data_IF_277826799935
#
_entry.id   IF_277826799935
#
_cell.length_a   1.000
_cell.length_b   1.000
_cell.length_c   1.000
_cell.angle_alpha   90.00
_cell.angle_beta   90.00
_cell.angle_gamma   90.00
#
_symmetry.space_group_name_H-M   'P 1'
#
loop_
_entity.id
_entity.type
_entity.pdbx_description
1 polymer ?
#
# COMPACT_ATOMS: atom_id res chain seq x y z
N UNK A 1 9.36 -11.48 8.64
CA UNK A 1 10.35 -11.00 9.00
C UNK A 1 11.54 -11.77 8.80
N UNK A 2 11.47 -13.02 8.81
CA UNK A 2 12.52 -14.23 8.75
C UNK A 2 13.09 -13.83 6.63
N UNK A 3 11.80 -14.18 6.23
CA UNK A 3 11.87 -14.11 4.52
C UNK A 3 12.45 -12.50 4.11
N UNK A 4 12.49 -11.53 5.07
CA UNK A 4 13.49 -10.35 4.56
C UNK A 4 14.73 -10.30 4.82
N UNK A 5 15.01 -11.02 5.98
CA UNK A 5 16.42 -11.28 6.43
C UNK A 5 17.61 -11.23 4.90
N UNK A 6 17.49 -12.28 3.69
CA UNK A 6 18.06 -12.26 2.69
C UNK A 6 18.35 -10.94 2.34
N UNK A 7 16.94 -10.32 1.76
CA UNK A 7 17.01 -9.13 0.64
C UNK A 7 17.81 -7.93 1.98
N UNK A 8 17.79 -7.68 3.15
CA UNK A 8 18.11 -6.68 3.69
C UNK A 8 19.56 -6.92 4.23
N UNK A 9 19.95 -7.96 4.71
CA UNK A 9 21.13 -8.37 4.84
C UNK A 9 22.70 -7.84 3.73
N UNK A 10 21.83 -8.05 2.56
CA UNK A 10 22.81 -7.91 1.45
C UNK A 10 23.11 -6.09 1.46
N UNK A 11 22.52 -5.18 1.86
CA UNK A 11 22.86 -3.92 2.22
C UNK A 11 23.15 -3.48 3.08
N UNK A 12 23.00 -4.03 4.55
CA UNK A 12 23.70 -4.10 5.56
C UNK A 12 25.10 -4.07 5.66
N UNK A 13 25.96 -2.89 6.00
CA UNK A 13 27.47 -3.10 6.00
C UNK A 13 27.51 -1.84 7.47
N UNK A 14 27.30 -2.64 8.25
CA UNK A 14 27.92 -1.69 9.94
C UNK A 14 29.66 -1.37 10.06
N UNK A 15 29.89 -0.36 10.90
CA UNK A 15 31.47 0.62 10.06
C UNK A 15 32.16 -0.80 11.28
N UNK A 16 31.74 -2.06 11.77
CA UNK A 16 32.96 -3.46 12.30
C UNK A 16 32.42 -4.46 11.20
N UNK A 17 31.59 -4.35 9.88
CA UNK A 17 31.46 -5.58 9.67
C UNK A 17 30.46 -6.70 10.25
N UNK A 18 29.99 -7.66 9.64
CA UNK A 18 29.47 -8.99 10.21
C UNK A 18 29.54 -9.83 9.87
N UNK A 19 30.14 -11.12 10.69
CA UNK A 19 30.85 -11.81 10.69
C UNK A 19 30.03 -12.99 9.50
N UNK A 20 30.62 -13.91 9.09
CA UNK A 20 29.59 -14.67 8.00
C UNK A 20 29.14 -16.15 9.43
N UNK A 21 29.65 -15.93 10.28
CA UNK A 21 29.10 -16.52 11.43
C UNK A 21 27.87 -16.04 11.87
N UNK A 22 27.76 -14.90 12.19
CA UNK A 22 26.81 -13.85 12.77
C UNK A 22 25.38 -14.25 11.62
N UNK A 23 25.69 -13.92 10.11
CA UNK A 23 24.84 -13.68 8.97
C UNK A 23 24.20 -15.26 8.78
N UNK A 24 24.90 -16.00 9.40
CA UNK A 24 24.79 -17.79 9.29
C UNK A 24 23.25 -17.70 10.26
N UNK A 25 24.05 -17.60 11.38
CA UNK A 25 22.62 -17.54 13.02
C UNK A 25 21.15 -16.96 12.62
N UNK A 26 21.64 -15.26 12.08
CA UNK A 26 20.69 -14.46 11.65
C UNK A 26 19.39 -15.11 10.34
N UNK A 27 19.91 -15.85 9.66
CA UNK A 27 19.15 -16.28 8.84
C UNK A 27 18.98 -17.83 9.01
N UNK A 28 19.34 -18.65 9.79
CA UNK A 28 18.62 -19.76 10.36
C UNK A 28 17.47 -19.08 11.46
N UNK A 29 17.86 -17.96 12.28
CA UNK A 29 16.58 -17.51 12.96
C UNK A 29 14.85 -17.86 12.56
N UNK A 30 14.06 -18.36 13.56
CA UNK A 30 12.74 -18.59 13.42
C UNK A 30 12.31 -17.51 13.94
N UNK A 31 10.80 -17.18 13.02
CA UNK A 31 10.10 -16.30 13.38
C UNK A 31 9.78 -15.59 14.79
N UNK A 32 9.25 -16.78 15.60
CA UNK A 32 9.20 -16.63 16.82
C UNK A 32 10.36 -16.17 17.71
N UNK A 33 11.59 -16.68 17.50
CA UNK A 33 12.73 -15.90 17.93
C UNK A 33 12.64 -14.99 17.55
N UNK A 34 12.56 -14.04 16.21
CA UNK A 34 13.29 -12.88 15.94
C UNK A 34 12.15 -12.11 16.55
N UNK A 35 10.68 -12.19 16.39
CA UNK A 35 9.53 -12.01 17.35
C UNK A 35 9.90 -11.07 19.24
N UNK A 36 10.17 -12.56 19.40
CA UNK A 36 10.75 -12.67 21.32
C UNK A 36 12.17 -11.26 21.33
N UNK A 37 12.65 -11.16 20.16
CA UNK A 37 13.87 -10.25 20.72
C UNK A 37 13.46 -8.69 19.93
N UNK A 38 12.66 -8.42 19.14
CA UNK A 38 12.20 -7.13 18.89
C UNK A 38 10.51 -6.73 19.50
N UNK A 39 9.90 -7.84 20.90
CA UNK A 39 9.51 -7.38 21.50
C UNK A 39 9.37 -5.74 22.48
N UNK A 40 10.92 -5.92 23.03
CA UNK A 40 10.99 -4.74 23.62
C UNK A 40 11.14 -3.55 22.71
N UNK A 41 11.30 -3.52 21.85
CA UNK A 41 11.84 -2.51 20.69
C UNK A 41 10.48 -2.28 20.05
N UNK A 42 9.90 -2.89 19.85
CA UNK A 42 8.32 -2.85 19.27
C UNK A 42 7.01 -2.03 20.71
N UNK A 43 7.55 -2.55 21.57
CA UNK A 43 7.04 -1.71 22.84
C UNK A 43 6.72 -0.46 22.77
N UNK A 44 8.46 0.58 22.60
CA UNK A 44 8.70 1.34 22.51
C UNK A 44 7.90 2.51 21.94
N UNK A 45 7.54 2.09 20.40
CA UNK A 45 6.64 2.60 19.18
C UNK A 45 5.56 2.74 19.27
N UNK A 46 4.31 1.99 20.12
CA UNK A 46 3.05 1.48 20.38
C UNK A 46 2.71 2.96 21.07
N UNK A 47 1.33 3.34 20.19
CA UNK A 47 0.91 4.44 20.52
C UNK A 47 -0.67 4.42 20.20
N UNK A 48 -1.68 5.02 21.04
CA UNK A 48 -2.74 4.81 21.70
C UNK A 48 -4.04 5.39 19.89
N UNK A 49 -4.86 5.11 20.53
CA UNK A 49 -5.82 4.69 19.11
C UNK A 49 -7.49 5.80 19.54
N UNK A 50 -7.96 6.65 18.52
CA UNK A 50 -9.34 6.88 18.34
C UNK A 50 -9.42 7.81 16.93
N UNK A 51 -10.46 7.77 16.65
CA UNK A 51 -11.01 8.45 15.15
C UNK A 51 -12.71 8.23 14.81
N UNK A 52 -12.98 8.88 13.89
CA UNK A 52 -14.09 9.18 13.70
C UNK A 52 -14.59 9.43 11.93
N UNK A 53 -15.41 9.81 11.24
CA UNK A 53 -15.90 10.36 10.09
C UNK A 53 -17.29 9.89 9.20
N UNK A 54 -17.66 11.18 8.84
CA UNK A 54 -18.72 11.28 8.03
C UNK A 54 -19.29 10.87 6.69
N UNK A 55 -20.22 10.73 6.23
CA UNK A 55 -20.63 10.18 5.07
C UNK A 55 -21.53 10.73 3.64
N UNK A 56 -21.13 10.58 2.50
CA UNK A 56 -22.08 11.15 1.37
C UNK A 56 -23.13 10.42 0.61
N UNK A 57 -23.88 11.47 -0.06
CA UNK A 57 -25.34 10.27 -1.04
C UNK A 57 -25.59 10.98 -2.14
N UNK A 58 -24.68 12.14 -2.83
CA UNK A 58 -24.88 12.45 -4.18
C UNK A 58 -24.82 11.60 -5.22
N UNK A 59 -23.26 10.93 -5.43
CA UNK A 59 -23.08 10.35 -6.14
C UNK A 59 -22.84 9.17 -6.22
N UNK A 60 -23.58 8.57 -5.19
CA UNK A 60 -24.25 7.30 -5.29
C UNK A 60 -25.17 6.41 -6.59
N UNK A 61 -25.42 6.73 -6.94
CA UNK A 61 -26.44 6.48 -8.20
C UNK A 61 -25.48 6.34 -9.76
N UNK A 62 -24.53 6.93 -9.71
CA UNK A 62 -23.78 7.45 -10.93
C UNK A 62 -22.27 6.14 -10.92
N UNK A 63 -21.81 6.22 -10.02
CA UNK A 63 -20.58 5.49 -9.99
C UNK A 63 -21.40 3.70 -9.34
N UNK A 64 -20.79 3.17 -10.15
CA UNK A 64 -21.30 1.13 -10.22
C UNK A 64 -20.65 0.70 -8.93
N UNK A 65 -20.81 -0.07 -8.39
CA UNK A 65 -20.58 -0.71 -6.84
C UNK A 65 -19.66 -2.25 -7.35
N UNK A 66 -18.82 -1.93 -6.88
CA UNK A 66 -18.06 -3.33 -7.23
C UNK A 66 -18.05 -4.63 -5.99
N UNK A 67 -18.08 -5.88 -6.10
CA UNK A 67 -18.15 -6.47 -5.33
C UNK A 67 -16.68 -6.81 -4.85
N UNK A 68 -15.74 -7.13 -3.97
CA UNK A 68 -15.21 -7.93 -3.37
C UNK A 68 -14.72 -9.14 -3.40
N UNK A 69 -15.69 -9.90 -4.33
CA UNK A 69 -15.54 -11.39 -4.69
C UNK A 69 -14.17 -11.68 -5.74
N UNK A 70 -13.82 -10.68 -6.45
CA UNK A 70 -12.90 -10.91 -7.76
C UNK A 70 -11.66 -10.72 -6.90
N UNK A 71 -10.57 -11.68 -6.85
CA UNK A 71 -8.89 -11.18 -6.56
C UNK A 71 -8.77 -10.65 -8.09
N UNK A 72 -8.34 -9.65 -7.57
CA UNK A 72 -7.29 -8.64 -9.43
C UNK A 72 -6.07 -9.93 -9.32
N UNK A 73 -5.87 -10.47 -10.91
CA UNK A 73 -5.32 -11.51 -11.60
C UNK A 73 -3.86 -10.91 -11.89
N UNK A 74 -4.24 -9.32 -12.27
CA UNK A 74 -3.30 -8.31 -13.19
C UNK A 74 -3.15 -6.81 -12.28
N UNK A 75 -1.84 -6.32 -12.15
CA UNK A 75 -1.96 -5.00 -11.98
C UNK A 75 -2.84 -4.23 -12.47
N UNK A 76 -3.67 -2.44 -11.87
CA UNK A 76 -3.70 -1.78 -12.16
C UNK A 76 -5.03 -1.78 -11.71
N UNK A 77 -5.76 -2.62 -10.85
CA UNK A 77 -7.29 -2.45 -9.99
C UNK A 77 -6.97 -2.04 -8.74
N UNK A 78 -7.25 -0.34 -8.57
CA UNK A 78 -6.74 0.10 -7.47
C UNK A 78 -7.98 0.62 -6.22
N UNK A 79 -7.14 0.61 -5.57
CA UNK A 79 -8.41 1.25 -4.12
C UNK A 79 -7.76 2.47 -3.29
N UNK A 80 -8.58 3.76 -3.97
CA UNK A 80 -8.28 4.41 -2.78
C UNK A 80 -8.63 4.34 -0.97
N UNK A 81 -7.98 5.86 -0.89
CA UNK A 81 -7.72 6.25 0.33
C UNK A 81 -6.22 6.24 0.56
N UNK A 82 -5.51 4.73 0.61
CA UNK A 82 -3.76 4.58 0.21
C UNK A 82 -4.22 4.00 -1.38
N UNK A 83 -4.18 4.76 -1.94
CA UNK A 83 -3.64 4.13 -3.44
C UNK A 83 -3.19 2.94 -3.61
N UNK A 84 -4.09 2.00 -3.67
CA UNK A 84 -3.40 0.42 -3.17
C UNK A 84 -3.93 -0.25 -4.59
N UNK A 85 -2.61 -1.16 -5.29
CA UNK A 85 -2.98 -1.74 -6.46
C UNK A 85 -3.51 -3.31 -5.75
N UNK A 86 -4.62 -3.97 -5.78
CA UNK A 86 -4.87 -4.97 -5.43
C UNK A 86 -4.43 -6.75 -5.72
N UNK A 87 -3.66 -6.33 -6.93
CA UNK A 87 -3.46 -7.46 -7.35
C UNK A 87 -1.47 -7.61 -6.52
N UNK A 88 -0.48 -6.46 -6.51
CA UNK A 88 0.86 -6.43 -6.33
C UNK A 88 0.89 -5.51 -4.65
N UNK A 89 -0.35 -5.61 -4.50
CA UNK A 89 -0.12 -4.52 -2.75
C UNK A 89 0.84 -3.28 -3.18
N UNK A 90 1.01 -2.74 -4.16
CA UNK A 90 1.55 -1.76 -4.52
C UNK A 90 1.21 -0.78 -3.99
N UNK A 91 1.78 0.37 -3.48
CA UNK A 91 1.03 1.44 -2.44
C UNK A 91 1.72 2.61 -3.46
N UNK A 92 0.72 3.52 -3.65
CA UNK A 92 1.08 4.98 -3.75
C UNK A 92 0.43 5.58 -2.32
N UNK A 93 1.44 6.58 -1.64
CA UNK A 93 0.84 7.75 -0.14
C UNK A 93 0.52 8.87 -0.52
N UNK A 94 0.04 9.60 -0.33
CA UNK A 94 0.08 11.22 -0.84
C UNK A 94 -1.07 11.91 0.80
N UNK A 95 0.02 12.87 1.62
CA UNK A 95 -1.02 12.91 2.31
C UNK A 95 -1.94 14.62 1.78
N UNK A 96 -2.87 14.69 2.07
CA UNK A 96 -4.03 16.36 1.64
C UNK A 96 -3.99 17.08 2.87
N UNK A 97 -3.81 18.75 2.32
CA UNK A 97 -4.43 19.43 3.37
C UNK A 97 -5.94 19.53 3.39
N UNK A 98 -6.62 18.95 4.00
CA UNK A 98 -8.33 18.97 3.95
C UNK A 98 -8.40 18.01 2.47
N UNK A 99 -10.04 17.88 3.26
CA UNK A 99 -10.66 16.81 2.50
C UNK A 99 -11.89 17.49 1.17
N UNK A 100 -10.99 18.33 0.71
CA UNK A 100 -11.87 19.12 -0.58
C UNK A 100 -11.64 18.32 -1.80
N UNK A 101 -12.59 18.57 -2.72
CA UNK A 101 -12.50 17.91 -4.21
C UNK A 101 -11.38 18.11 -4.72
N UNK A 102 -10.77 19.35 -4.57
CA UNK A 102 -9.97 20.08 -5.47
C UNK A 102 -8.45 19.05 -5.17
N UNK A 103 -8.31 19.32 -3.91
CA UNK A 103 -6.91 19.04 -2.90
C UNK A 103 -6.77 17.43 -3.27
N UNK A 104 -8.04 16.60 -3.09
CA UNK A 104 -8.36 15.08 -3.18
C UNK A 104 -8.28 14.79 -4.65
N UNK A 105 -8.36 15.75 -5.98
CA UNK A 105 -8.13 15.36 -7.31
C UNK A 105 -6.07 15.36 -7.53
N UNK A 106 -6.15 16.49 -6.71
CA UNK A 106 -4.31 16.65 -6.91
C UNK A 106 -3.19 15.53 -6.75
N UNK A 107 -4.41 14.85 -5.40
CA UNK A 107 -3.49 13.99 -4.86
C UNK A 107 -3.82 12.59 -5.47
N UNK A 108 -4.76 12.38 -5.90
CA UNK A 108 -5.35 11.10 -6.82
C UNK A 108 -4.38 11.33 -7.47
N UNK A 109 -4.25 12.34 -8.99
CA UNK A 109 -3.20 12.59 -10.04
C UNK A 109 -1.90 12.43 -9.98
N UNK A 110 -1.66 12.84 -8.70
CA UNK A 110 -0.14 12.80 -8.22
C UNK A 110 0.46 11.41 -7.95
N UNK A 111 -0.38 10.81 -7.24
CA UNK A 111 -0.50 8.95 -6.50
C UNK A 111 -0.59 8.17 -8.03
N UNK A 112 -1.37 8.13 -8.74
CA UNK A 112 -1.54 7.47 -10.49
C UNK A 112 -0.31 8.03 -11.45
N UNK A 113 -0.21 9.20 -11.46
CA UNK A 113 1.30 9.49 -12.22
C UNK A 113 2.54 8.37 -11.63
N UNK A 114 2.63 8.15 -10.18
CA UNK A 114 4.10 7.26 -9.84
C UNK A 114 3.64 5.70 -9.82
N UNK A 115 2.55 5.34 -10.58
CA UNK A 115 2.60 3.91 -10.64
C UNK A 115 3.42 3.20 -11.64
N UNK A 116 3.99 2.54 -11.59
CA UNK A 116 4.97 1.38 -12.62
C UNK A 116 4.29 0.45 -13.90
N UNK A 117 2.67 1.15 -13.67
CA UNK A 117 1.90 -0.05 -14.90
C UNK A 117 0.68 0.93 -15.03
N UNK A 118 -0.33 0.34 -16.20
CA UNK A 118 -1.19 0.91 -16.69
C UNK A 118 -2.61 0.53 -15.22
N UNK A 119 -3.04 1.84 -15.51
CA UNK A 119 -4.21 1.34 -14.72
C UNK A 119 -5.75 1.42 -15.34
N UNK A 120 -6.86 0.51 -14.35
CA UNK A 120 -7.70 -0.10 -15.49
C UNK A 120 -8.96 0.39 -14.78
N UNK A 121 -8.92 0.14 -12.78
CA UNK A 121 -9.92 0.39 -12.61
C UNK A 121 -9.07 1.03 -11.12
N UNK A 122 -10.27 2.03 -10.89
CA UNK A 122 -10.28 2.79 -9.72
C UNK A 122 -11.05 2.64 -8.67
N UNK A 123 -11.10 2.21 -7.46
CA UNK A 123 -11.91 1.76 -6.78
C UNK A 123 -12.41 3.05 -5.16
N UNK A 124 -13.46 3.36 -4.87
CA UNK A 124 -13.29 4.05 -3.87
C UNK A 124 -14.00 3.49 -2.34
N UNK A 125 -14.21 4.28 -1.42
CA UNK A 125 -15.22 3.65 -0.39
C UNK A 125 -16.52 5.52 -0.81
N UNK A 126 -17.22 4.95 -0.22
CA UNK A 126 -18.47 6.23 -0.65
C UNK A 126 -18.14 7.90 0.50
N UNK A 127 -17.05 8.23 0.44
CA UNK A 127 -16.44 9.08 1.00
C UNK A 127 -16.98 10.17 -0.68
N UNK A 128 -16.80 11.82 0.23
CA UNK A 128 -17.35 12.73 -0.45
C UNK A 128 -16.17 13.06 -1.31
N UNK A 129 -15.07 13.15 -0.25
CA UNK A 129 -13.96 13.45 -1.48
C UNK A 129 -13.24 12.76 -2.28
N UNK A 130 -14.05 11.28 -2.69
CA UNK A 130 -14.21 11.05 -3.85
C UNK A 130 -14.89 10.73 -4.79
N UNK A 131 -16.03 10.72 -3.94
CA UNK A 131 -17.81 10.69 -4.87
C UNK A 131 -18.13 12.06 -5.54
N UNK A 132 -17.20 12.81 -6.24
CA UNK A 132 -17.47 14.16 -6.78
C UNK A 132 -17.57 14.31 -8.76
N UNK A 133 -17.90 15.30 -8.95
CA UNK A 133 -17.73 15.75 -10.33
C UNK A 133 -16.24 15.74 -11.18
N UNK A 134 -15.60 16.14 -9.94
CA UNK A 134 -13.89 16.35 -10.63
C UNK A 134 -13.68 15.41 -10.57
N UNK A 135 -13.78 14.58 -9.69
CA UNK A 135 -12.99 12.93 -9.66
C UNK A 135 -13.69 11.77 -10.74
N UNK A 136 -14.78 11.61 -10.73
CA UNK A 136 -15.61 10.99 -12.18
C UNK A 136 -15.03 11.49 -13.21
N UNK A 137 -14.79 12.99 -13.50
CA UNK A 137 -14.59 13.45 -14.62
C UNK A 137 -13.10 12.89 -14.65
N UNK A 138 -12.29 13.61 -14.60
CA UNK A 138 -11.05 12.41 -14.50
C UNK A 138 -10.87 11.55 -14.62
N UNK A 139 -10.93 10.70 -13.97
CA UNK A 139 -11.05 9.14 -13.81
C UNK A 139 -11.32 8.38 -15.09
N UNK A 140 -13.30 8.68 -15.19
CA UNK A 140 -13.93 8.47 -15.85
C UNK A 140 -13.71 8.48 -17.52
N UNK A 141 -14.16 10.01 -17.83
CA UNK A 141 -13.51 10.60 -19.28
C UNK A 141 -12.29 11.17 -19.66
N UNK A 142 -11.65 11.60 -18.65
CA UNK A 142 -10.06 11.98 -19.33
C UNK A 142 -9.25 10.76 -19.55
N UNK A 143 -9.08 10.01 -18.41
CA UNK A 143 -8.22 8.40 -18.32
C UNK A 143 -9.63 7.49 -18.62
N UNK A 144 -10.35 7.24 -18.86
CA UNK A 144 -11.35 6.25 -19.61
C UNK A 144 -10.38 5.57 -18.00
N UNK A 145 -10.96 5.26 -17.38
CA UNK A 145 -10.06 4.43 -16.34
C UNK A 145 -12.07 4.10 -15.53
N UNK A 146 -12.50 2.62 -15.81
CA UNK A 146 -13.38 2.02 -14.30
C UNK A 146 -13.25 3.03 -13.11
N UNK A 147 -14.14 3.49 -12.91
CA UNK A 147 -14.71 4.04 -11.64
C UNK A 147 -15.42 3.53 -10.99
N UNK A 148 -15.46 2.88 -9.65
CA UNK A 148 -16.20 2.10 -9.01
C UNK A 148 -16.08 2.51 -7.45
N UNK A 149 -17.06 2.32 -6.21
CA UNK A 149 -17.03 2.17 -4.85
C UNK A 149 -17.37 0.60 -4.84
N UNK A 150 -17.30 1.03 -3.25
CA UNK A 150 -17.69 0.03 -2.59
C UNK A 150 -19.04 -0.22 -1.59
N UNK A 151 -19.49 -1.33 -1.82
CA UNK A 151 -20.86 -1.87 -1.30
C UNK A 151 -21.00 -0.98 0.09
N UNK A 152 -22.15 -0.29 0.52
CA UNK A 152 -22.32 0.38 1.72
C UNK A 152 -22.38 -0.51 3.11
N UNK A 153 -21.77 -0.63 4.07
CA UNK A 153 -21.72 -0.98 5.48
C UNK A 153 -21.04 -2.26 5.31
N UNK A 154 -20.42 -2.73 3.78
CA UNK A 154 -20.00 -4.09 4.07
C UNK A 154 -18.27 -3.89 4.40
N UNK A 155 -18.23 -4.10 5.56
CA UNK A 155 -16.95 -3.93 6.10
C UNK A 155 -15.47 -5.02 5.35
N UNK A 156 -15.83 -5.70 4.95
CA UNK A 156 -14.76 -6.58 4.45
C UNK A 156 -14.52 -6.23 2.98
N UNK A 157 -15.35 -5.11 1.93
CA UNK A 157 -14.94 -4.65 1.01
C UNK A 157 -13.73 -3.31 1.36
N UNK A 158 -13.47 -2.62 2.52
CA UNK A 158 -12.67 -1.81 3.09
C UNK A 158 -11.48 -2.48 4.06
N UNK A 159 -11.57 -3.74 3.73
CA UNK A 159 -10.71 -4.52 5.03
C UNK A 159 -9.22 -3.99 4.51
N UNK A 160 -8.78 -4.13 3.16
CA UNK A 160 -7.35 -3.70 2.89
C UNK A 160 -7.09 -2.01 3.46
N UNK A 161 -8.12 -1.62 3.04
CA UNK A 161 -8.24 0.06 2.77
C UNK A 161 -8.20 0.51 4.42
N UNK A 162 -8.67 0.10 5.26
CA UNK A 162 -8.48 0.36 7.03
C UNK A 162 -7.03 -0.43 7.35
N UNK A 163 -6.87 -1.25 6.87
CA UNK A 163 -5.33 -2.00 6.98
C UNK A 163 -4.23 -0.99 6.93
N UNK A 164 -4.49 -0.73 5.53
CA UNK A 164 -3.09 0.38 4.99
C UNK A 164 -3.56 1.64 5.46
N UNK A 165 -4.46 2.30 6.09
CA UNK A 165 -4.54 3.31 6.94
C UNK A 165 -4.06 3.32 8.31
N UNK A 166 -4.21 1.99 8.83
CA UNK A 166 -3.62 1.98 10.01
C UNK A 166 -2.31 1.66 9.99
N UNK A 167 -1.59 1.33 8.75
CA UNK A 167 0.29 1.18 8.85
C UNK A 167 0.84 1.89 7.78
N UNK A 168 0.13 2.60 7.04
CA UNK A 168 0.95 3.56 6.32
C UNK A 168 0.59 5.49 6.88
N UNK A 169 -0.35 5.39 7.63
CA UNK A 169 -0.94 6.46 8.75
C UNK A 169 -0.49 6.77 9.74
N UNK A 170 -1.24 5.82 10.41
CA UNK A 170 -1.39 5.72 12.00
C UNK A 170 -0.19 5.55 12.51
N UNK A 171 0.21 4.59 12.38
CA UNK A 171 1.94 3.99 12.63
C UNK A 171 2.84 4.82 12.66
N UNK A 172 2.74 5.71 11.27
CA UNK A 172 4.06 6.49 10.56
C UNK A 172 4.10 7.67 11.11
N UNK A 173 2.49 8.52 11.48
CA UNK A 173 2.49 10.26 12.02
C UNK A 173 1.36 9.96 13.48
N UNK A 174 0.98 8.87 13.35
CA UNK A 174 0.37 8.76 14.84
C UNK A 174 -1.49 9.13 14.44
N UNK A 175 -2.44 9.80 15.82
CA UNK A 175 -3.31 9.40 15.75
C UNK A 175 -3.69 11.23 15.54
N UNK A 176 -2.72 12.19 15.74
CA UNK A 176 -3.36 13.30 16.12
C UNK A 176 -4.06 13.90 14.54
N UNK A 177 -4.73 14.91 14.57
CA UNK A 177 -5.03 15.66 13.64
C UNK A 177 -4.34 16.76 13.32
N UNK A 178 -3.21 16.27 12.16
CA UNK A 178 -2.05 17.02 11.52
C UNK A 178 -2.61 18.13 10.60
N UNK A 179 -2.21 19.25 10.52
CA UNK A 179 -3.05 20.18 9.86
C UNK A 179 -1.69 21.62 9.69
N UNK A 180 -1.96 22.00 8.30
CA UNK A 180 -0.91 23.49 7.84
C UNK A 180 0.22 22.39 7.10
N UNK A 181 -0.21 23.65 5.59
CA UNK A 181 0.65 23.53 4.29
C UNK A 181 2.10 22.64 4.68
N UNK A 182 3.15 23.35 5.38
CA UNK A 182 4.44 22.84 5.44
C UNK A 182 4.26 20.82 6.47
N UNK A 183 3.69 20.91 7.43
CA UNK A 183 3.32 19.46 7.78
C UNK A 183 3.38 18.58 6.64
N UNK A 184 1.69 18.69 5.60
CA UNK A 184 1.48 18.21 4.48
C UNK A 184 2.99 18.00 3.55
N UNK A 185 3.51 19.12 3.07
CA UNK A 185 4.67 19.23 2.46
C UNK A 185 5.82 17.90 2.97
N UNK A 186 6.05 17.84 4.65
CA UNK A 186 7.05 17.51 4.84
C UNK A 186 6.71 15.93 4.70
N UNK A 187 5.31 15.43 5.06
CA UNK A 187 4.56 14.18 4.95
C UNK A 187 4.54 13.48 3.76
N UNK A 188 4.17 14.11 2.60
CA UNK A 188 4.54 13.83 1.48
C UNK A 188 5.93 13.62 0.76
N UNK A 189 7.30 14.39 1.59
CA UNK A 189 8.61 14.31 1.18
C UNK A 189 8.94 13.13 1.87
N UNK A 190 8.34 12.70 2.78
CA UNK A 190 8.75 11.21 3.84
C UNK A 190 8.00 10.03 2.67
N UNK A 191 6.70 10.44 2.53
CA UNK A 191 6.31 9.00 1.40
C UNK A 191 6.73 9.00 0.14
N UNK A 192 7.14 9.98 -0.75
CA UNK A 192 7.62 10.11 -1.82
C UNK A 192 9.21 9.88 -1.68
N UNK A 193 10.09 9.73 -0.70
CA UNK A 193 11.26 9.71 -0.74
C UNK A 193 11.90 8.65 0.04
N UNK A 194 10.97 8.12 0.71
CA UNK A 194 11.45 7.15 1.63
C UNK A 194 10.37 6.01 2.16
N UNK A 195 9.13 6.44 2.42
CA UNK A 195 8.00 5.13 2.52
C UNK A 195 7.58 4.47 1.58
N UNK A 196 6.69 5.06 0.22
CA UNK A 196 6.36 4.19 -0.74
C UNK A 196 7.74 3.70 -1.40
N UNK A 197 8.95 3.89 -1.49
CA UNK A 197 10.06 2.88 -1.91
C UNK A 197 10.34 1.95 -0.98
N UNK A 198 10.65 2.13 0.53
CA UNK A 198 10.76 0.76 1.26
C UNK A 198 10.04 0.17 1.37
N UNK A 199 8.34 0.17 1.17
CA UNK A 199 7.14 -0.29 1.48
C UNK A 199 7.14 -1.39 -0.25
N UNK A 200 7.44 -0.31 -1.32
CA UNK A 200 7.30 -1.48 -2.74
C UNK A 200 7.89 -2.25 -2.53
N UNK A 201 9.56 -1.99 -2.41
CA UNK A 201 10.40 -2.41 -2.97
C UNK A 201 10.99 -3.60 -1.58
N UNK A 202 11.13 -2.73 -1.08
CA UNK A 202 11.48 -4.34 0.07
C UNK A 202 10.34 -4.59 1.46
N UNK A 203 9.47 -4.21 1.37
CA UNK A 203 8.40 -5.11 2.61
C UNK A 203 7.88 -5.96 1.88
N UNK A 204 8.01 -6.93 2.79
CA UNK A 204 7.00 -8.78 1.84
C UNK A 204 5.56 -8.76 2.52
N UNK A 205 5.05 -9.13 1.95
CA UNK A 205 3.49 -9.65 2.28
C UNK A 205 2.87 -10.80 1.73
N UNK A 206 2.26 -11.40 2.44
CA UNK A 206 1.00 -12.50 2.18
C UNK A 206 0.09 -11.81 1.61
N UNK A 207 -0.13 -12.10 0.84
CA UNK A 207 -1.88 -12.11 -0.30
C UNK A 207 -2.27 -13.38 0.04
N UNK A 208 -3.71 -13.09 -0.40
CA UNK A 208 -4.74 -13.61 -0.28
C UNK A 208 -5.22 -14.14 -1.96
N UNK A 209 -4.42 -15.76 -2.57
CA UNK A 209 -4.60 -15.92 -3.64
C UNK A 209 -5.82 -16.89 -4.36
N UNK A 210 -6.55 -16.53 -3.15
CA UNK A 210 -8.13 -17.38 -3.35
C UNK A 210 -8.82 -16.98 -2.04
N UNK A 211 -10.11 -17.11 -2.39
CA UNK A 211 -11.05 -16.57 -1.85
C UNK A 211 -12.17 -17.38 -1.54
N UNK A 212 -12.63 -18.85 -1.16
CA UNK A 212 -13.75 -19.51 -0.83
C UNK A 212 -14.60 -18.98 0.00
N UNK A 213 -16.42 -19.24 -0.61
CA UNK A 213 -17.21 -19.15 0.87
C UNK A 213 -17.62 -20.68 0.95
N UNK A 214 -17.50 -20.50 2.39
CA UNK A 214 -18.10 -22.03 2.95
C UNK A 214 -19.40 -21.44 4.20
N UNK A 215 -20.06 -21.30 3.52
CA UNK A 215 -21.64 -21.74 4.12
C UNK A 215 -21.76 -19.87 4.04
N UNK A 216 -21.74 -19.66 5.61
CA UNK A 216 -22.08 -18.00 6.01
C UNK A 216 -20.24 -17.24 6.34
N UNK A 217 -18.84 -17.86 6.11
CA UNK A 217 -17.69 -17.45 6.39
C UNK A 217 -17.03 -17.78 5.34
N UNK A 218 -16.10 -16.28 4.73
CA UNK A 218 -14.98 -16.81 3.88
C UNK A 218 -13.52 -17.51 4.21
N UNK A 219 -13.60 -18.29 3.69
CA UNK A 219 -11.97 -19.36 3.79
C UNK A 219 -10.78 -18.42 2.83
N UNK A 220 -10.08 -18.00 3.07
CA UNK A 220 -8.49 -17.68 2.19
C UNK A 220 -7.91 -18.45 2.55
N UNK A 221 -7.20 -18.66 0.96
CA UNK A 221 -5.41 -19.30 0.86
C UNK A 221 -5.11 -17.93 0.24
N UNK A 222 -3.35 -18.36 1.21
CA UNK A 222 -2.53 -17.16 1.18
C UNK A 222 -0.91 -18.22 -0.01
N UNK A 223 -0.67 -16.90 -0.57
CA UNK A 223 0.79 -17.34 -1.15
C UNK A 223 1.55 -18.14 0.13
N UNK A 224 2.05 -19.38 -1.16
CA UNK A 224 2.97 -19.98 0.27
C UNK A 224 4.50 -19.26 0.58
N UNK A 225 4.93 -18.34 -0.14
CA UNK A 225 5.66 -17.74 0.03
C UNK A 225 5.62 -16.05 0.56
N UNK A 226 6.03 -15.24 0.96
CA UNK A 226 5.78 -13.50 0.80
C UNK A 226 6.83 -13.02 -0.15
N UNK A 227 6.07 -11.99 -0.56
CA UNK A 227 6.78 -11.57 -1.78
C UNK A 227 6.64 -9.26 -2.01
N UNK A 228 7.55 -8.93 -2.14
CA UNK A 228 7.11 -7.44 -2.42
C UNK A 228 6.36 -6.87 -2.87
N UNK A 229 5.82 -5.93 -3.43
CA UNK A 229 5.14 -5.47 -4.16
C UNK A 229 5.50 -5.26 -5.39
N UNK A 230 7.04 -5.01 -5.26
CA UNK A 230 7.68 -5.12 -6.98
C UNK A 230 8.24 -6.29 -7.34
N UNK A 231 8.38 -7.29 -6.56
CA UNK A 231 8.69 -8.51 -6.95
C UNK A 231 7.28 -9.34 -7.58
N UNK A 232 5.71 -8.61 -7.35
CA UNK A 232 4.54 -9.08 -7.86
C UNK A 232 4.82 -8.93 -9.49
N UNK A 233 4.46 -8.26 -9.57
CA UNK A 233 4.28 -7.70 -10.97
C UNK A 233 5.77 -8.00 -11.74
N UNK A 234 6.81 -8.26 -11.72
CA UNK A 234 7.59 -8.85 -12.42
C UNK A 234 7.94 -10.19 -12.72
N UNK A 235 6.84 -10.89 -11.40
CA UNK A 235 7.16 -12.39 -11.88
C UNK A 235 5.84 -12.64 -12.39
N UNK A 236 4.64 -11.20 -13.15
CA UNK A 236 3.78 -11.96 -14.01
C UNK A 236 3.91 -11.87 -15.29
N UNK A 237 3.19 -12.23 -16.08
CA UNK A 237 3.28 -12.30 -17.65
C UNK A 237 2.66 -10.64 -18.39
N UNK A 238 2.20 -9.97 -17.02
CA UNK A 238 1.13 -8.88 -17.22
C UNK A 238 1.31 -7.04 -17.47
N UNK A 239 3.08 -7.52 -17.03
CA UNK A 239 3.66 -6.13 -17.24
C UNK A 239 4.32 -6.49 -18.68
N UNK A 240 5.20 -5.17 -19.48
CA UNK A 240 5.78 -5.41 -20.94
C UNK A 240 7.51 -5.42 -20.51
N UNK A 241 7.49 -6.02 -20.86
CA UNK A 241 9.17 -5.82 -20.67
C UNK A 241 10.25 -4.41 -20.45
N UNK A 242 9.26 -3.38 -21.10
CA UNK A 242 9.47 -2.08 -20.92
C UNK A 242 9.79 -1.89 -19.34
N UNK A 243 8.37 -1.99 -18.82
CA UNK A 243 7.89 -1.67 -17.29
C UNK A 243 8.75 -2.25 -16.47
N UNK A 244 8.89 -3.87 -16.96
CA UNK A 244 10.11 -4.79 -16.02
C UNK A 244 11.11 -4.11 -16.09
N UNK A 245 11.59 -3.81 -16.96
CA UNK A 245 12.97 -3.02 -16.89
C UNK A 245 13.14 -1.93 -16.25
N UNK A 246 12.07 -0.67 -16.49
CA UNK A 246 12.09 0.25 -15.78
C UNK A 246 12.00 0.20 -14.05
N UNK A 247 11.53 -1.05 -13.62
CA UNK A 247 11.18 -1.28 -12.05
C UNK A 247 12.46 -2.27 -11.72
N UNK A 248 13.24 -2.26 -12.64
CA UNK A 248 14.80 -3.10 -12.17
C UNK A 248 15.46 -2.62 -12.20
N UNK A 249 15.87 -1.23 -13.21
CA UNK A 249 16.53 0.26 -12.92
C UNK A 249 16.16 1.13 -11.93
N UNK A 250 14.81 0.78 -11.24
CA UNK A 250 14.85 1.62 -10.30
C UNK A 250 15.42 0.73 -8.72
N UNK A 251 15.04 -0.73 -8.51
CA UNK A 251 15.12 -1.27 -7.51
C UNK A 251 17.06 -1.48 -7.26
N UNK A 252 18.01 -0.90 -8.45
CA UNK A 252 19.10 -1.36 -8.54
C UNK A 252 19.71 0.35 -8.35
N UNK A 253 18.95 1.44 -8.28
CA UNK A 253 19.19 2.61 -7.56
C UNK A 253 19.23 2.75 -5.84
N UNK A 254 18.08 1.44 -5.58
CA UNK A 254 17.59 2.13 -3.97
C UNK A 254 18.37 1.13 -3.13
N UNK A 255 18.97 1.72 -2.26
CA UNK A 255 18.90 1.03 -0.68
C UNK A 255 18.18 1.23 0.61
N UNK A 256 17.80 -0.44 1.06
CA UNK A 256 16.92 0.09 2.29
C UNK A 256 17.21 0.56 3.27
N UNK A 257 18.86 0.80 3.83
CA UNK A 257 19.16 1.19 5.04
C UNK A 257 19.70 2.60 4.79
N UNK A 258 19.56 3.16 3.60
CA UNK A 258 20.11 4.38 3.48
C UNK A 258 18.38 5.09 3.56
N UNK A 259 17.32 4.19 3.23
CA UNK A 259 15.64 4.74 2.92
C UNK A 259 15.45 5.01 4.48
N UNK A 260 15.92 4.21 5.44
CA UNK A 260 15.53 3.92 6.68
C UNK A 260 16.34 4.74 7.35
N UNK A 261 17.23 5.70 7.26
CA UNK A 261 17.87 6.40 8.26
C UNK A 261 17.59 7.74 7.91
#
# INVERSE_FOLDING_TARGET
>A
MVAALPIWLRFYTPSKGISNYVKDELLSMSSSTIDRYLKSYKARFSRSKRSGTRRSKKFKNVIPIKSFDQIANRPGYLQADTVTDEFSGWTANRALNGKNASNTLEAVVGCLYNLPFDIISFNTDNGTEFLNSQIHSYISIDKNIQFTRSRTYRKNDNAHVEQKNFTHVRELFGYDRLEGEGLVESMNYIYKNYFNLLHNFFILQLKSIEVTRVGSKYKRKYDDTPKTPYQRPLNSDKLSKYQKENLRKTYLKLNPIKIRK
#
